data_IF_921771545701
#
_entry.id   IF_921771545701
#
_cell.length_a   1.000
_cell.length_b   1.000
_cell.length_c   1.000
_cell.angle_alpha   90.00
_cell.angle_beta   90.00
_cell.angle_gamma   90.00
#
_symmetry.space_group_name_H-M   'P 1'
#
loop_
_entity.id
_entity.type
_entity.pdbx_description
1 polymer ?
#
# COMPACT_ATOMS: atom_id res chain seq x y z
N UNK A 1 -36.32 77.34 -1.34
CA UNK A 1 -35.32 77.72 -0.53
C UNK A 1 -35.43 76.36 0.74
N UNK A 2 -35.02 75.31 -0.30
CA UNK A 2 -35.08 73.83 0.59
C UNK A 2 -33.85 73.54 0.42
N UNK A 3 -33.53 73.30 1.58
CA UNK A 3 -31.64 72.72 2.08
C UNK A 3 -32.09 70.93 2.16
N UNK A 4 -31.46 70.61 1.28
CA UNK A 4 -31.10 69.11 1.03
C UNK A 4 -29.41 68.43 1.90
N UNK A 5 -30.43 68.01 2.84
CA UNK A 5 -29.35 67.11 4.01
C UNK A 5 -28.52 66.07 3.12
N UNK A 6 -27.27 65.84 3.17
CA UNK A 6 -27.08 64.12 2.77
C UNK A 6 -27.48 63.32 3.38
N UNK A 7 -28.10 61.91 2.91
CA UNK A 7 -28.20 60.50 3.52
C UNK A 7 -26.46 59.62 3.71
N UNK A 8 -27.09 60.13 5.20
CA UNK A 8 -25.67 58.98 5.57
C UNK A 8 -25.29 57.43 5.37
N UNK A 9 -24.67 57.09 4.38
CA UNK A 9 -24.17 55.54 3.82
C UNK A 9 -23.66 54.36 4.61
N UNK A 10 -24.79 53.68 4.75
CA UNK A 10 -24.37 52.54 5.64
C UNK A 10 -23.19 51.76 5.75
N UNK A 11 -22.60 51.79 6.83
CA UNK A 11 -21.17 51.09 6.97
C UNK A 11 -21.49 49.55 6.48
N UNK A 12 -20.76 48.59 6.12
CA UNK A 12 -21.08 47.24 5.91
C UNK A 12 -21.40 46.88 6.85
N UNK A 13 -22.29 45.59 7.22
CA UNK A 13 -22.30 44.33 8.25
C UNK A 13 -21.18 43.52 8.28
N UNK A 14 -20.69 43.76 9.77
CA UNK A 14 -19.88 42.71 10.03
C UNK A 14 -20.20 40.95 9.69
N UNK A 15 -19.12 40.42 8.82
CA UNK A 15 -19.76 38.97 8.76
C UNK A 15 -19.25 38.46 10.19
N UNK A 16 -21.08 37.84 10.50
CA UNK A 16 -21.45 37.11 11.65
C UNK A 16 -20.52 35.68 11.92
N UNK A 17 -19.36 36.16 12.55
CA UNK A 17 -18.58 34.90 12.80
C UNK A 17 -19.61 34.00 13.75
N UNK A 18 -19.07 32.97 13.16
CA UNK A 18 -20.22 32.05 13.81
C UNK A 18 -19.61 31.83 15.69
N UNK A 19 -20.25 32.03 16.59
CA UNK A 19 -19.77 32.08 17.67
C UNK A 19 -20.00 30.43 18.36
N UNK A 20 -18.74 29.68 18.05
CA UNK A 20 -18.93 28.28 18.21
C UNK A 20 -19.18 28.29 20.15
N UNK A 21 -20.34 28.01 20.02
CA UNK A 21 -20.48 27.93 21.90
C UNK A 21 -20.44 26.25 22.27
N UNK A 22 -19.00 26.66 23.42
CA UNK A 22 -18.60 25.99 23.91
C UNK A 22 -18.78 25.78 25.56
N UNK A 23 -20.33 24.58 25.14
CA UNK A 23 -20.87 24.47 26.49
C UNK A 23 -19.88 23.32 27.80
N UNK A 24 -19.70 23.95 28.74
CA UNK A 24 -19.32 22.99 29.92
C UNK A 24 -20.24 21.91 30.21
N UNK A 25 -20.01 20.82 29.16
CA UNK A 25 -20.96 19.77 30.01
C UNK A 25 -20.04 18.93 31.22
N UNK A 26 -20.79 18.67 32.18
CA UNK A 26 -19.82 18.04 33.00
C UNK A 26 -19.17 16.94 32.79
N UNK A 27 -17.84 16.55 32.84
CA UNK A 27 -16.79 15.39 32.56
C UNK A 27 -17.49 14.55 33.31
N UNK A 28 -17.21 13.16 32.67
CA UNK A 28 -17.81 12.05 33.21
C UNK A 28 -16.45 10.82 33.29
N UNK A 29 -16.13 9.94 33.64
CA UNK A 29 -15.28 8.40 33.60
C UNK A 29 -16.17 7.99 32.62
N UNK A 30 -17.63 7.99 32.55
CA UNK A 30 -17.98 6.92 31.55
C UNK A 30 -18.35 7.07 30.06
N UNK A 31 -18.77 8.85 30.23
CA UNK A 31 -18.48 9.54 28.66
C UNK A 31 -17.43 9.26 27.83
N UNK A 32 -17.56 8.60 26.84
CA UNK A 32 -16.42 9.02 25.59
C UNK A 32 -16.65 9.80 25.30
N UNK A 33 -15.20 10.45 24.37
CA UNK A 33 -14.90 11.30 23.80
C UNK A 33 -13.96 10.70 22.61
N UNK A 34 -13.75 12.00 21.24
CA UNK A 34 -13.12 11.63 20.16
C UNK A 34 -12.32 12.89 20.49
N UNK A 35 -11.16 12.57 20.60
CA UNK A 35 -9.73 13.99 20.68
C UNK A 35 -9.73 14.49 19.48
N UNK A 36 -10.55 16.18 19.14
CA UNK A 36 -10.75 16.62 17.52
C UNK A 36 -9.30 17.45 17.34
N UNK A 37 -8.65 18.15 18.48
CA UNK A 37 -7.82 18.94 18.42
C UNK A 37 -6.62 18.78 20.04
N UNK A 38 -5.62 18.99 19.79
CA UNK A 38 -4.35 18.53 21.05
C UNK A 38 -3.93 20.08 21.26
N UNK A 39 -3.79 21.33 21.55
CA UNK A 39 -3.11 22.60 21.58
C UNK A 39 -2.21 22.48 22.81
N UNK A 40 -1.00 21.85 22.73
CA UNK A 40 -0.08 21.75 23.71
C UNK A 40 0.80 22.82 24.34
N UNK A 41 0.86 24.37 23.46
CA UNK A 41 1.15 25.12 23.88
C UNK A 41 -0.16 25.85 24.70
N UNK A 42 -1.36 26.14 24.64
CA UNK A 42 -1.99 26.70 25.53
C UNK A 42 -3.23 25.89 26.33
N UNK A 43 -2.26 24.50 26.58
CA UNK A 43 -2.74 23.38 27.70
C UNK A 43 -4.68 23.03 26.95
N UNK A 44 -5.31 23.21 25.85
CA UNK A 44 -6.36 22.62 25.56
C UNK A 44 -6.43 21.73 24.23
N UNK A 45 -7.64 20.97 24.87
CA UNK A 45 -8.12 19.55 24.52
C UNK A 45 -9.40 19.90 23.78
N UNK A 46 -9.98 20.13 22.51
CA UNK A 46 -10.94 19.47 21.92
C UNK A 46 -11.47 17.89 21.91
N UNK A 47 -12.66 18.05 22.65
CA UNK A 47 -13.30 16.71 22.26
C UNK A 47 -15.10 16.81 21.53
N UNK A 48 -15.08 15.88 20.68
CA UNK A 48 -16.11 15.36 20.19
C UNK A 48 -17.05 14.53 20.42
N UNK A 49 -18.03 14.39 20.90
CA UNK A 49 -18.90 13.36 21.59
C UNK A 49 -19.18 12.62 20.21
N UNK A 50 -19.19 10.81 20.12
CA UNK A 50 -19.23 10.03 19.13
C UNK A 50 -20.32 9.86 18.69
N UNK A 51 -21.65 10.61 19.33
CA UNK A 51 -23.09 10.67 18.58
C UNK A 51 -23.50 11.70 18.36
N UNK A 52 -22.66 12.86 18.61
CA UNK A 52 -23.14 14.27 17.63
C UNK A 52 -21.97 14.57 16.84
N UNK A 53 -22.42 15.97 16.35
CA UNK A 53 -21.37 16.87 16.02
C UNK A 53 -21.01 17.66 16.98
N UNK A 54 -21.09 17.57 18.25
CA UNK A 54 -21.19 18.75 19.41
C UNK A 54 -19.08 18.47 20.03
N UNK A 55 -18.81 19.80 19.87
CA UNK A 55 -17.34 19.87 20.40
C UNK A 55 -16.91 20.41 21.54
N UNK A 56 -16.44 20.23 22.50
CA UNK A 56 -16.23 20.75 23.87
C UNK A 56 -14.64 21.08 24.10
N UNK A 57 -14.60 22.10 24.86
CA UNK A 57 -13.01 22.60 25.13
C UNK A 57 -12.75 22.43 26.54
N UNK A 58 -11.87 21.95 26.42
CA UNK A 58 -11.25 21.92 28.37
C UNK A 58 -9.84 22.74 28.84
N UNK A 59 -9.35 22.52 29.17
CA UNK A 59 -8.18 23.11 29.73
C UNK A 59 -7.67 21.83 30.22
N UNK A 60 -6.44 21.57 30.40
CA UNK A 60 -5.48 20.75 31.11
C UNK A 60 -4.27 21.36 31.73
N UNK A 61 -3.73 20.97 32.61
CA UNK A 61 -2.43 21.00 33.25
C UNK A 61 -1.13 20.10 33.06
N UNK A 62 0.15 20.73 33.87
CA UNK A 62 0.84 19.78 34.37
C UNK A 62 0.50 18.81 35.39
N UNK A 63 -0.41 18.80 36.15
CA UNK A 63 -0.91 17.89 37.12
C UNK A 63 -2.30 16.95 36.70
N UNK A 64 -2.40 17.01 35.21
CA UNK A 64 -3.34 16.52 34.47
C UNK A 64 -2.89 15.07 34.54
N UNK A 65 -3.47 13.88 35.05
CA UNK A 65 -3.18 12.52 34.49
C UNK A 65 -3.63 12.08 33.14
N UNK A 66 -2.71 11.70 32.84
CA UNK A 66 -2.56 11.30 31.47
C UNK A 66 -2.57 9.23 31.35
N UNK A 67 -3.95 8.79 31.31
CA UNK A 67 -3.64 7.36 31.70
C UNK A 67 -3.76 6.77 30.04
N UNK A 68 -3.06 5.08 29.72
CA UNK A 68 -3.46 4.48 28.82
C UNK A 68 -4.96 3.87 29.37
N UNK A 69 -5.30 3.19 28.34
CA UNK A 69 -6.67 2.31 28.79
C UNK A 69 -6.72 1.08 29.67
N UNK A 70 -5.55 0.69 30.38
CA UNK A 70 -5.30 -0.01 31.88
C UNK A 70 -5.09 0.99 33.11
N UNK A 71 -4.88 2.05 32.43
CA UNK A 71 -4.74 3.19 33.66
C UNK A 71 -3.70 3.32 33.80
N UNK A 72 -2.27 2.99 32.91
CA UNK A 72 -1.31 3.54 33.32
C UNK A 72 -0.98 4.84 33.04
N UNK A 73 0.25 5.26 33.78
CA UNK A 73 0.65 6.77 33.12
C UNK A 73 1.31 6.97 32.10
N UNK A 74 0.75 7.57 30.88
CA UNK A 74 1.66 7.58 29.90
C UNK A 74 2.16 9.32 29.57
N UNK A 75 2.87 9.17 28.31
CA UNK A 75 3.33 10.83 27.82
C UNK A 75 2.26 11.61 27.29
N UNK A 76 1.74 12.99 27.49
CA UNK A 76 0.78 13.20 26.64
C UNK A 76 0.69 13.21 25.13
N UNK A 77 2.34 12.86 24.83
CA UNK A 77 2.29 12.37 23.25
C UNK A 77 1.76 11.05 22.18
N UNK A 78 1.44 10.49 23.39
CA UNK A 78 0.63 9.06 23.13
C UNK A 78 -1.35 9.48 22.80
N UNK A 79 -1.69 10.61 23.40
CA UNK A 79 -2.80 11.60 22.54
C UNK A 79 -2.70 11.75 21.48
N UNK A 80 -3.35 11.43 20.55
CA UNK A 80 -3.84 12.40 19.19
C UNK A 80 -4.98 12.18 18.98
N UNK A 81 -5.42 13.57 18.32
CA UNK A 81 -6.72 13.55 16.86
C UNK A 81 -7.28 12.47 16.85
N UNK A 82 -7.71 12.48 16.73
CA UNK A 82 -8.87 10.45 17.25
C UNK A 82 -8.73 9.79 17.74
N UNK A 83 -7.95 9.40 18.58
CA UNK A 83 -8.10 9.03 19.69
C UNK A 83 -9.59 9.50 21.04
N UNK A 84 -9.81 7.82 21.14
CA UNK A 84 -10.83 8.04 22.24
C UNK A 84 -10.54 7.96 23.32
N UNK A 85 -11.14 8.79 24.39
CA UNK A 85 -10.83 9.18 25.31
C UNK A 85 -11.61 9.07 26.42
N UNK A 86 -11.96 9.14 27.65
CA UNK A 86 -12.53 9.36 29.05
C UNK A 86 -12.45 10.45 29.82
N UNK A 87 -12.65 11.68 30.31
CA UNK A 87 -12.30 12.66 31.06
C UNK A 87 -12.45 12.30 32.39
N UNK A 88 -11.52 12.70 33.60
CA UNK A 88 -11.71 12.71 35.17
C UNK A 88 -12.82 14.34 35.00
N UNK A 89 -12.76 14.46 36.11
CA UNK A 89 -13.44 15.63 37.08
C UNK A 89 -12.91 17.18 36.82
N UNK A 90 -13.22 18.11 36.70
CA UNK A 90 -12.67 19.62 36.56
C UNK A 90 -12.53 19.85 38.18
N UNK A 91 -11.47 20.26 38.19
CA UNK A 91 -11.04 20.81 39.32
C UNK A 91 -11.54 21.95 39.66
N UNK A 92 -10.70 23.28 40.57
CA UNK A 92 -11.49 24.13 41.45
C UNK A 92 -11.00 25.55 39.52
N UNK A 93 -10.10 25.42 38.77
CA UNK A 93 -9.97 26.24 37.86
C UNK A 93 -10.66 25.74 36.50
N UNK A 94 -11.21 24.52 36.63
CA UNK A 94 -11.77 24.31 35.39
C UNK A 94 -11.40 23.37 34.32
N UNK A 95 -10.35 22.51 35.04
CA UNK A 95 -9.06 21.90 34.25
C UNK A 95 -9.36 20.63 34.54
N UNK A 96 -9.09 19.99 33.68
CA UNK A 96 -9.51 18.05 33.74
C UNK A 96 -8.28 17.95 34.52
N UNK A 97 -8.68 17.01 35.29
CA UNK A 97 -7.68 16.45 36.94
C UNK A 97 -7.23 14.88 35.53
N UNK A 98 -7.97 14.64 35.05
CA UNK A 98 -7.05 13.13 33.98
C UNK A 98 -7.69 13.04 32.49
N UNK A 99 -7.16 12.62 31.99
CA UNK A 99 -7.55 12.17 30.44
C UNK A 99 -6.89 10.46 29.96
N UNK A 100 -7.94 9.92 30.02
CA UNK A 100 -7.34 7.98 29.83
C UNK A 100 -8.00 7.53 28.51
N UNK A 101 -7.07 6.90 27.88
CA UNK A 101 -7.40 6.29 26.74
C UNK A 101 -8.96 5.41 26.89
N UNK A 102 -9.80 4.94 26.16
CA UNK A 102 -11.27 4.49 26.19
C UNK A 102 -10.94 2.90 26.52
N UNK A 103 -10.70 2.07 27.66
CA UNK A 103 -10.88 1.08 27.66
C UNK A 103 -11.93 0.07 27.05
N UNK A 104 -13.19 0.86 26.64
CA UNK A 104 -14.70 0.13 26.19
C UNK A 104 -14.57 0.04 24.78
N UNK A 105 -12.98 0.77 24.28
CA UNK A 105 -12.97 1.03 22.76
C UNK A 105 -12.50 -0.22 21.87
N UNK A 106 -12.63 -0.92 21.27
CA UNK A 106 -11.60 -1.76 20.70
C UNK A 106 -10.69 -0.47 19.24
N UNK A 107 -9.89 -1.02 19.37
CA UNK A 107 -8.70 -0.64 18.17
C UNK A 107 -8.36 -1.68 17.13
N UNK A 108 -8.05 -1.18 16.23
CA UNK A 108 -7.19 -2.18 15.05
C UNK A 108 -6.22 -1.30 14.57
N UNK A 109 -4.80 -1.89 14.67
CA UNK A 109 -3.48 -0.97 14.03
C UNK A 109 -3.12 -1.07 12.58
N UNK A 110 -2.15 -0.63 12.15
CA UNK A 110 -1.86 -0.87 10.55
C UNK A 110 -2.69 -1.44 9.37
N UNK A 111 -3.97 -0.83 9.54
CA UNK A 111 -4.84 -2.13 7.90
C UNK A 111 -4.23 -1.42 7.46
N UNK A 112 -3.75 -2.01 6.02
CA UNK A 112 -3.31 -1.91 4.90
C UNK A 112 -4.38 -2.41 3.89
N UNK A 113 -5.44 -3.17 3.90
CA UNK A 113 -6.24 -4.08 3.04
C UNK A 113 -7.87 -3.55 3.52
N UNK A 114 -8.76 -2.61 3.17
CA UNK A 114 -9.55 -2.24 3.69
C UNK A 114 -10.64 -2.01 2.24
N UNK A 115 -12.14 -1.85 2.49
CA UNK A 115 -12.39 -1.11 0.98
C UNK A 115 -13.51 -0.32 2.45
N UNK A 116 -14.46 1.22 1.56
CA UNK A 116 -15.36 1.74 2.80
C UNK A 116 -16.31 1.85 1.90
N UNK A 117 -17.12 1.69 1.43
CA UNK A 117 -18.66 1.84 1.14
C UNK A 117 -19.22 3.12 1.09
N UNK A 118 -19.37 4.19 1.04
CA UNK A 118 -19.38 5.58 1.42
C UNK A 118 -21.44 5.31 1.06
N UNK A 119 -21.89 4.74 0.48
CA UNK A 119 -23.09 4.93 -0.32
C UNK A 119 -24.14 4.28 1.40
N UNK A 120 -23.65 3.27 1.84
CA UNK A 120 -24.14 2.61 2.99
C UNK A 120 -23.37 2.86 4.25
N UNK A 121 -22.56 3.78 4.21
CA UNK A 121 -21.77 3.79 5.71
C UNK A 121 -21.07 2.40 6.04
N UNK A 122 -20.34 1.43 5.23
CA UNK A 122 -19.68 0.34 5.80
C UNK A 122 -17.83 0.39 5.62
N UNK A 123 -17.42 0.11 6.21
CA UNK A 123 -16.13 -0.25 5.96
C UNK A 123 -15.72 -2.23 6.52
N UNK A 124 -15.46 -2.83 5.55
CA UNK A 124 -14.51 -3.79 5.37
C UNK A 124 -13.58 -3.89 5.71
N UNK A 125 -12.75 -4.78 6.98
CA UNK A 125 -11.25 -4.87 6.85
C UNK A 125 -11.17 -6.61 6.88
N UNK A 126 -10.07 -7.14 6.12
CA UNK A 126 -10.49 -8.61 6.04
C UNK A 126 -12.39 -9.23 5.57
N UNK A 127 -12.43 -10.34 6.39
CA UNK A 127 -13.72 -10.86 6.23
C UNK A 127 -14.95 -9.77 7.17
N UNK A 128 -14.63 -9.21 7.66
CA UNK A 128 -15.21 -8.26 9.28
C UNK A 128 -16.28 -7.14 8.75
N UNK A 129 -17.12 -7.04 8.39
CA UNK A 129 -17.97 -5.62 7.79
C UNK A 129 -17.99 -4.67 9.35
N UNK A 130 -17.89 -3.50 9.19
CA UNK A 130 -17.93 -2.65 10.50
C UNK A 130 -18.78 -1.62 9.35
N UNK A 131 -19.68 -0.74 10.39
CA UNK A 131 -20.46 0.54 9.96
C UNK A 131 -20.12 1.92 10.73
N UNK A 132 -20.26 3.14 9.97
CA UNK A 132 -19.76 3.89 10.66
C UNK A 132 -21.44 5.00 10.27
N UNK A 133 -21.87 6.26 10.61
CA UNK A 133 -22.52 7.09 10.55
C UNK A 133 -22.22 8.42 10.05
N UNK A 134 -22.99 9.56 10.55
CA UNK A 134 -22.39 10.77 9.91
C UNK A 134 -21.43 11.34 11.04
N UNK A 135 -22.00 10.63 12.51
CA UNK A 135 -20.46 11.31 13.27
C UNK A 135 -19.24 10.74 13.66
N UNK A 136 -19.07 9.46 11.96
CA UNK A 136 -17.71 9.38 12.39
C UNK A 136 -16.51 10.54 12.22
N UNK A 137 -15.63 10.42 13.01
CA UNK A 137 -14.36 11.30 12.54
C UNK A 137 -13.11 10.58 12.15
N UNK A 138 -12.72 11.35 11.20
CA UNK A 138 -11.28 10.93 10.27
C UNK A 138 -10.59 11.60 10.28
N UNK A 139 -8.88 11.24 10.88
CA UNK A 139 -7.79 12.15 10.53
C UNK A 139 -6.71 11.99 10.06
N UNK A 140 -6.07 12.89 9.31
CA UNK A 140 -4.33 12.43 9.14
C UNK A 140 -3.58 13.98 9.14
N UNK A 141 -2.65 13.47 9.62
CA UNK A 141 -1.67 14.65 10.19
C UNK A 141 -2.17 15.43 11.04
N UNK A 142 -3.01 15.10 12.30
CA UNK A 142 -3.80 15.73 13.59
C UNK A 142 -4.83 16.47 12.63
N UNK A 143 -5.07 16.13 11.49
CA UNK A 143 -6.13 17.51 10.97
C UNK A 143 -7.69 16.56 10.80
N UNK A 144 -8.72 17.46 10.96
CA UNK A 144 -9.74 16.48 10.70
C UNK A 144 -9.73 16.62 8.83
N UNK A 145 -10.35 15.68 8.45
CA UNK A 145 -10.50 15.19 6.83
C UNK A 145 -12.11 14.38 6.58
N UNK A 146 -12.40 14.19 5.68
CA UNK A 146 -13.12 13.67 5.11
C UNK A 146 -13.09 11.88 4.78
N UNK A 147 -13.74 11.63 5.31
CA UNK A 147 -13.70 9.75 4.57
C UNK A 147 -12.93 9.68 3.09
N UNK A 148 -13.82 10.01 2.39
CA UNK A 148 -13.60 10.20 0.49
C UNK A 148 -11.94 10.71 0.66
N UNK A 149 -11.29 11.11 1.32
CA UNK A 149 -9.96 11.20 1.23
C UNK A 149 -8.63 10.38 1.46
N UNK A 150 -8.90 9.61 1.96
CA UNK A 150 -9.12 7.89 2.29
C UNK A 150 -8.46 7.27 1.38
N UNK A 151 -7.28 7.46 0.85
CA UNK A 151 -6.66 6.74 -0.07
C UNK A 151 -7.13 4.97 -0.09
N UNK A 152 -6.76 4.00 -1.12
CA UNK A 152 -6.90 2.47 -0.67
C UNK A 152 -5.28 2.41 -0.49
N UNK A 153 -4.41 3.00 -0.56
CA UNK A 153 -2.63 3.19 -0.52
C UNK A 153 -2.45 3.31 0.97
N UNK A 154 -3.69 3.45 1.76
CA UNK A 154 -3.27 4.27 2.87
C UNK A 154 -3.19 3.22 4.10
N UNK A 155 -2.39 3.70 4.89
CA UNK A 155 -2.65 2.72 6.23
C UNK A 155 -2.95 3.62 7.19
N UNK A 156 -4.60 2.44 7.55
CA UNK A 156 -5.29 3.31 8.73
C UNK A 156 -5.30 2.70 9.83
N UNK A 157 -5.86 3.61 11.13
CA UNK A 157 -5.63 2.89 12.42
C UNK A 157 -7.46 2.93 12.83
N UNK A 158 -7.98 1.87 13.01
CA UNK A 158 -9.80 2.37 13.26
C UNK A 158 -10.08 2.15 14.95
N UNK A 159 -11.13 2.81 15.25
CA UNK A 159 -11.22 2.72 16.56
C UNK A 159 -12.81 2.63 16.52
N UNK A 160 -13.57 1.72 17.51
CA UNK A 160 -14.87 1.96 17.45
C UNK A 160 -15.35 0.92 19.05
N UNK A 161 -16.71 0.70 18.59
CA UNK A 161 -17.71 -0.52 19.54
C UNK A 161 -18.69 -1.10 19.16
N UNK A 162 -18.36 -2.72 19.49
CA UNK A 162 -19.36 -3.46 18.66
C UNK A 162 -18.68 -3.60 17.42
N UNK A 163 -19.50 -2.97 16.19
CA UNK A 163 -19.49 -3.05 15.13
C UNK A 163 -19.53 -1.66 14.88
N UNK A 164 -19.96 -0.58 15.49
CA UNK A 164 -19.80 0.38 15.15
C UNK A 164 -18.16 1.32 15.35
N UNK A 165 -17.88 2.15 13.75
CA UNK A 165 -16.45 3.13 14.07
C UNK A 165 -17.04 3.90 14.20
N UNK A 166 -15.96 4.68 15.34
CA UNK A 166 -16.05 5.78 15.71
C UNK A 166 -15.00 6.75 15.21
N UNK A 167 -13.83 6.72 15.14
CA UNK A 167 -13.15 7.39 14.38
C UNK A 167 -11.46 6.24 13.38
N UNK A 168 -11.67 6.80 12.92
CA UNK A 168 -10.25 6.94 11.82
C UNK A 168 -9.36 7.60 11.85
N UNK A 169 -7.81 7.09 11.96
CA UNK A 169 -6.60 8.03 11.90
C UNK A 169 -5.92 7.17 11.10
N UNK A 170 -5.56 8.33 9.64
CA UNK A 170 -4.57 7.72 8.65
C UNK A 170 -3.18 7.81 9.03
N UNK A 171 -2.75 6.95 9.46
CA UNK A 171 -1.20 6.57 10.17
C UNK A 171 -0.29 6.38 9.09
N UNK A 172 -0.20 6.15 7.79
CA UNK A 172 0.32 6.52 6.44
C UNK A 172 -0.61 7.16 5.73
N UNK A 173 -0.32 8.30 4.83
CA UNK A 173 -1.39 8.61 3.90
C UNK A 173 -0.47 8.43 2.39
N UNK A 174 -1.24 9.07 1.68
CA UNK A 174 -0.89 9.01 0.20
C UNK A 174 -0.40 9.89 -0.69
N UNK A 175 0.07 10.24 -1.54
CA UNK A 175 0.62 11.58 -2.01
C UNK A 175 0.15 11.13 -3.81
N UNK A 176 0.51 12.18 -4.58
CA UNK A 176 0.15 11.61 -6.13
C UNK A 176 1.71 11.83 -6.89
N UNK A 177 2.17 11.41 -7.50
CA UNK A 177 2.98 11.55 -8.71
C UNK A 177 2.54 11.56 -10.07
N UNK A 178 2.49 12.52 -10.29
CA UNK A 178 2.48 13.52 -12.16
C UNK A 178 3.70 13.45 -12.87
N UNK A 179 3.77 12.82 -14.20
CA UNK A 179 4.63 12.45 -14.47
C UNK A 179 4.47 13.58 -15.92
N UNK A 180 5.20 14.40 -16.50
CA UNK A 180 5.54 15.16 -17.49
C UNK A 180 6.73 14.87 -18.58
N UNK A 181 6.24 15.18 -19.76
CA UNK A 181 7.55 15.14 -20.67
C UNK A 181 7.24 13.41 -21.10
N UNK A 182 6.63 12.97 -21.34
CA UNK A 182 6.20 11.67 -21.18
C UNK A 182 6.28 11.03 -22.38
N UNK A 183 7.06 11.52 -23.73
CA UNK A 183 7.24 10.99 -25.24
C UNK A 183 7.58 10.09 -25.35
N UNK A 184 8.80 10.34 -25.03
CA UNK A 184 10.50 9.41 -25.05
C UNK A 184 9.75 7.76 -24.22
N UNK A 185 9.53 7.94 -23.49
CA UNK A 185 9.35 6.99 -22.50
C UNK A 185 7.86 6.07 -22.87
N UNK A 186 7.24 7.14 -23.33
CA UNK A 186 5.69 5.79 -23.39
C UNK A 186 5.72 4.75 -24.54
N UNK A 187 4.91 4.10 -23.45
CA UNK A 187 4.82 2.21 -23.80
C UNK A 187 6.07 1.90 -23.07
N UNK A 188 7.23 2.32 -22.64
CA UNK A 188 8.22 1.65 -21.81
C UNK A 188 7.57 1.64 -20.64
N UNK A 189 8.28 1.89 -19.50
CA UNK A 189 8.24 1.36 -17.95
C UNK A 189 8.67 2.17 -17.18
N UNK A 190 7.87 2.71 -16.13
CA UNK A 190 8.28 3.14 -14.64
C UNK A 190 8.62 2.28 -13.44
N UNK A 191 9.34 2.43 -12.01
CA UNK A 191 9.03 1.95 -11.06
C UNK A 191 9.11 2.38 -9.96
N UNK A 192 8.54 2.15 -9.33
CA UNK A 192 9.11 2.99 -7.40
C UNK A 192 8.90 1.94 -6.82
N UNK A 193 10.71 1.67 -6.34
CA UNK A 193 11.38 0.48 -5.46
C UNK A 193 10.17 -1.14 -5.85
N UNK A 194 9.81 -1.53 -5.00
CA UNK A 194 8.93 -2.89 -5.25
C UNK A 194 7.25 -2.24 -5.05
N UNK A 195 6.65 -0.89 -5.26
CA UNK A 195 5.35 -0.67 -5.02
C UNK A 195 4.96 -0.39 -6.23
N UNK A 196 5.17 0.01 -7.01
CA UNK A 196 5.11 0.39 -8.31
C UNK A 196 5.86 -0.21 -9.60
N UNK A 197 4.83 -1.24 -10.09
CA UNK A 197 5.66 -1.36 -11.62
C UNK A 197 4.42 -0.98 -12.90
N UNK A 198 4.93 -0.29 -13.47
CA UNK A 198 3.42 0.48 -14.67
C UNK A 198 3.95 0.97 -15.99
N UNK A 199 3.58 0.35 -17.25
CA UNK A 199 3.77 1.26 -18.22
C UNK A 199 3.64 2.58 -17.90
N UNK A 200 4.46 2.90 -18.72
CA UNK A 200 4.41 4.92 -18.85
C UNK A 200 3.18 4.76 -20.03
N UNK A 201 2.15 6.08 -19.88
CA UNK A 201 1.25 6.36 -20.93
C UNK A 201 1.38 8.02 -20.89
N UNK A 202 1.07 8.45 -21.77
CA UNK A 202 0.82 9.61 -21.45
C UNK A 202 0.37 10.60 -20.02
N UNK A 203 0.12 11.74 -19.81
CA UNK A 203 -0.02 12.42 -18.54
C UNK A 203 -0.71 11.42 -17.13
N UNK A 204 0.41 10.26 -17.69
CA UNK A 204 0.32 10.11 -16.10
C UNK A 204 0.09 9.95 -15.00
N UNK A 205 -0.72 9.55 -14.00
CA UNK A 205 -0.76 9.89 -12.57
C UNK A 205 -0.46 8.75 -11.77
N UNK A 206 0.07 8.66 -10.85
CA UNK A 206 0.18 7.41 -9.91
C UNK A 206 0.43 8.18 -8.40
N UNK A 207 -0.87 7.68 -7.69
CA UNK A 207 -1.44 7.65 -6.29
C UNK A 207 -0.39 6.40 -5.66
N UNK A 208 0.62 6.92 -4.86
CA UNK A 208 1.78 6.72 -4.29
C UNK A 208 1.62 6.90 -2.73
N UNK A 209 1.80 5.73 -1.30
CA UNK A 209 1.76 6.01 0.23
C UNK A 209 3.28 6.97 0.15
N UNK A 210 2.84 8.37 1.22
CA UNK A 210 4.28 8.51 1.45
C UNK A 210 5.23 7.92 1.67
N UNK A 211 6.65 8.59 1.25
CA UNK A 211 7.46 7.83 1.62
C UNK A 211 8.82 8.58 0.47
N UNK A 212 9.96 7.72 0.56
CA UNK A 212 11.00 7.54 -0.10
C UNK A 212 11.53 6.65 -1.19
N UNK A 213 11.37 6.83 -2.24
CA UNK A 213 11.11 5.75 -3.32
C UNK A 213 12.44 6.19 -4.29
N UNK A 214 13.32 4.92 -5.12
CA UNK A 214 13.94 4.77 -6.18
C UNK A 214 12.45 5.00 -7.14
N UNK A 215 12.22 5.83 -8.19
CA UNK A 215 12.34 5.95 -9.12
C UNK A 215 13.01 5.51 -10.64
N UNK A 216 12.78 4.61 -10.97
CA UNK A 216 13.19 4.15 -12.23
C UNK A 216 12.38 4.20 -13.63
N UNK A 217 13.16 4.81 -14.30
CA UNK A 217 12.13 4.79 -15.98
C UNK A 217 13.07 4.33 -17.15
N UNK A 218 12.72 3.24 -17.99
CA UNK A 218 12.91 2.91 -19.22
C UNK A 218 12.53 2.64 -20.61
N UNK A 219 13.09 3.20 -21.48
CA UNK A 219 12.26 2.80 -22.65
C UNK A 219 13.47 2.81 -24.24
N UNK A 220 13.63 1.88 -25.23
CA UNK A 220 14.38 1.67 -26.24
C UNK A 220 15.55 2.47 -25.77
N UNK A 221 16.57 2.26 -24.44
CA UNK A 221 18.22 2.11 -24.55
C UNK A 221 18.21 3.62 -23.63
N UNK A 222 16.65 4.28 -23.70
CA UNK A 222 17.00 5.47 -22.79
C UNK A 222 16.05 5.09 -21.47
N UNK A 223 17.10 5.80 -20.23
CA UNK A 223 16.64 5.59 -18.76
C UNK A 223 17.69 5.99 -17.94
N UNK A 224 17.16 6.00 -16.58
CA UNK A 224 17.46 6.86 -15.10
C UNK A 224 16.81 6.30 -13.73
N UNK A 225 17.55 6.51 -12.91
CA UNK A 225 17.16 6.10 -11.59
C UNK A 225 17.18 7.24 -11.03
N UNK A 226 16.31 7.80 -10.40
CA UNK A 226 16.26 8.75 -9.22
C UNK A 226 15.80 8.52 -8.02
N UNK A 227 16.10 9.55 -6.85
CA UNK A 227 15.24 9.39 -5.71
C UNK A 227 13.90 9.99 -5.94
N UNK A 228 13.01 10.35 -5.58
CA UNK A 228 11.46 10.77 -5.46
C UNK A 228 11.27 10.76 -4.28
N UNK A 229 10.93 11.72 -3.39
CA UNK A 229 10.09 12.08 -2.09
C UNK A 229 8.44 11.93 -2.19
N UNK A 230 7.88 11.23 -1.97
CA UNK A 230 6.18 11.69 -2.09
C UNK A 230 5.78 11.95 -0.56
N UNK A 231 5.03 12.84 -0.57
CA UNK A 231 4.64 13.16 0.67
C UNK A 231 2.97 13.17 0.31
N UNK A 232 2.57 13.47 2.01
CA UNK A 232 0.81 13.13 2.22
C UNK A 232 0.34 14.49 1.46
N UNK A 233 -0.50 13.80 0.29
CA UNK A 233 -1.65 14.80 0.17
C UNK A 233 -1.04 15.67 -0.90
N UNK A 234 0.17 15.68 -0.99
CA UNK A 234 0.95 16.90 -1.79
C UNK A 234 1.04 16.04 -3.26
N UNK A 235 1.53 16.94 -4.53
CA UNK A 235 1.45 16.34 -5.64
C UNK A 235 3.08 16.53 -6.08
N UNK A 236 3.99 15.75 -6.62
CA UNK A 236 5.42 15.70 -7.05
C UNK A 236 5.25 15.44 -8.28
N UNK A 237 5.74 16.53 -9.04
CA UNK A 237 5.52 16.32 -10.40
C UNK A 237 7.14 15.85 -10.80
N UNK A 238 7.13 14.91 -11.41
CA UNK A 238 8.31 14.42 -12.23
C UNK A 238 8.55 14.27 -13.56
N UNK A 239 9.33 15.04 -14.14
CA UNK A 239 10.10 15.58 -15.24
C UNK A 239 10.92 14.70 -15.55
N UNK A 240 10.29 13.53 -16.71
CA UNK A 240 10.71 12.44 -18.20
C UNK A 240 12.46 13.15 -18.70
N UNK A 241 12.07 14.69 -19.20
CA UNK A 241 13.46 14.51 -19.53
C UNK A 241 14.53 14.60 -18.75
N UNK A 242 14.47 14.54 -17.18
CA UNK A 242 15.69 14.21 -16.66
C UNK A 242 16.21 13.29 -16.71
N UNK A 243 15.60 12.01 -17.09
CA UNK A 243 15.66 10.72 -17.02
C UNK A 243 16.49 9.97 -18.34
N UNK A 244 16.76 11.02 -19.06
CA UNK A 244 16.81 10.55 -20.82
C UNK A 244 18.11 9.65 -20.86
N UNK A 245 19.20 10.65 -19.67
CA UNK A 245 20.83 10.23 -20.14
C UNK A 245 21.05 11.33 -21.15
N UNK A 246 22.35 10.74 -21.59
CA UNK A 246 22.90 11.31 -22.77
C UNK A 246 23.04 10.44 -24.10
N UNK A 247 21.62 9.60 -24.15
CA UNK A 247 21.44 8.69 -25.29
C UNK A 247 21.36 7.34 -25.04
N UNK A 248 20.89 6.60 -26.04
CA UNK A 248 20.78 5.25 -25.91
C UNK A 248 21.76 4.28 -25.11
N UNK A 249 21.37 3.87 -23.87
CA UNK A 249 21.96 2.98 -22.91
C UNK A 249 22.03 1.60 -23.23
N UNK A 250 23.30 1.07 -23.43
CA UNK A 250 23.43 -0.63 -23.28
C UNK A 250 23.65 -1.33 -22.35
N UNK A 251 23.09 -2.40 -21.97
CA UNK A 251 23.52 -3.09 -20.88
C UNK A 251 24.38 -4.50 -21.30
N UNK A 252 25.10 -5.06 -20.95
CA UNK A 252 25.78 -6.07 -21.15
C UNK A 252 25.22 -7.06 -20.07
N UNK A 253 24.23 -8.36 -20.46
CA UNK A 253 23.64 -8.84 -19.90
C UNK A 253 24.14 -10.77 -20.19
N UNK A 254 24.68 -11.53 -18.90
CA UNK A 254 24.97 -12.35 -18.83
C UNK A 254 23.76 -13.19 -18.75
N UNK A 255 23.52 -14.77 -18.64
CA UNK A 255 22.77 -15.53 -18.50
C UNK A 255 23.41 -16.44 -18.12
N UNK A 256 23.13 -16.63 -16.83
CA UNK A 256 23.66 -18.20 -16.09
C UNK A 256 22.27 -19.31 -16.34
N UNK A 257 22.25 -20.32 -17.00
CA UNK A 257 21.21 -21.25 -17.25
C UNK A 257 22.01 -22.24 -17.01
N UNK A 258 20.86 -22.64 -15.75
CA UNK A 258 21.24 -24.24 -15.49
C UNK A 258 20.33 -25.42 -15.92
N UNK A 259 20.04 -25.27 -16.86
CA UNK A 259 18.79 -26.11 -17.78
C UNK A 259 20.17 -26.77 -18.71
N UNK A 260 20.23 -27.99 -19.17
CA UNK A 260 21.15 -28.26 -20.10
C UNK A 260 19.95 -27.97 -21.41
N UNK A 261 20.92 -27.81 -22.77
CA UNK A 261 20.43 -27.53 -24.16
C UNK A 261 19.06 -26.73 -24.07
N UNK A 262 18.70 -25.54 -23.12
CA UNK A 262 17.65 -24.72 -23.09
C UNK A 262 17.98 -23.46 -24.20
N UNK A 263 16.53 -23.66 -24.68
CA UNK A 263 16.60 -22.27 -25.62
C UNK A 263 15.98 -21.11 -24.97
N UNK A 264 17.17 -19.94 -25.38
CA UNK A 264 16.45 -18.81 -24.78
C UNK A 264 16.14 -17.89 -25.65
N UNK A 265 14.81 -17.22 -25.68
CA UNK A 265 14.75 -16.23 -26.65
C UNK A 265 13.97 -14.92 -26.05
N UNK A 266 14.17 -13.82 -26.70
CA UNK A 266 14.32 -12.17 -25.97
C UNK A 266 13.18 -12.16 -27.19
N UNK A 267 12.22 -11.18 -26.86
CA UNK A 267 10.68 -10.88 -27.71
C UNK A 267 10.80 -12.03 -28.48
N UNK A 268 10.84 -12.96 -28.58
CA UNK A 268 10.85 -13.99 -29.29
C UNK A 268 11.63 -14.46 -30.63
N UNK A 269 13.01 -13.69 -30.56
CA UNK A 269 13.91 -14.07 -30.87
C UNK A 269 15.68 -14.70 -30.11
N UNK A 270 15.62 -15.89 -30.72
CA UNK A 270 16.51 -16.68 -30.02
C UNK A 270 17.81 -15.92 -29.84
N UNK A 271 18.63 -15.97 -28.69
CA UNK A 271 19.77 -15.58 -28.38
C UNK A 271 20.76 -16.82 -28.04
N UNK A 272 21.96 -16.39 -28.21
CA UNK A 272 23.01 -17.55 -27.56
C UNK A 272 23.84 -16.93 -26.05
N UNK A 273 22.54 -17.10 -25.49
CA UNK A 273 23.36 -16.83 -24.21
C UNK A 273 25.07 -17.25 -23.70
N UNK A 274 25.58 -18.12 -24.57
CA UNK A 274 27.03 -18.69 -24.20
C UNK A 274 28.11 -17.55 -23.71
N UNK A 275 27.65 -16.23 -24.26
CA UNK A 275 28.56 -15.24 -24.36
C UNK A 275 27.27 -13.80 -23.71
N UNK A 276 27.94 -12.77 -23.35
CA UNK A 276 27.40 -11.78 -22.88
C UNK A 276 26.25 -11.45 -23.83
N UNK A 277 24.84 -10.53 -23.67
CA UNK A 277 24.44 -10.17 -24.73
C UNK A 277 23.89 -8.59 -24.55
N UNK A 278 24.53 -7.88 -25.55
CA UNK A 278 23.83 -6.56 -25.25
C UNK A 278 22.25 -6.13 -25.86
N UNK A 279 21.76 -6.10 -24.85
CA UNK A 279 20.42 -5.07 -25.09
C UNK A 279 20.35 -3.60 -24.42
N UNK A 280 19.35 -2.82 -25.50
CA UNK A 280 19.12 -1.32 -24.58
C UNK A 280 18.62 -1.14 -23.38
N UNK A 281 18.67 -0.47 -22.79
CA UNK A 281 17.73 0.08 -21.88
C UNK A 281 15.95 -0.18 -22.14
N UNK A 282 15.16 -1.15 -21.34
CA UNK A 282 14.09 -1.25 -22.03
C UNK A 282 13.73 -2.55 -21.08
N UNK A 283 12.22 -3.02 -21.54
CA UNK A 283 11.52 -4.06 -21.09
C UNK A 283 11.42 -5.12 -22.18
N UNK A 284 12.03 -6.87 -22.07
CA UNK A 284 11.91 -7.42 -22.97
C UNK A 284 11.36 -8.90 -22.48
N UNK A 285 10.34 -9.76 -23.13
CA UNK A 285 9.54 -10.88 -23.23
C UNK A 285 10.87 -11.56 -23.07
N UNK A 286 11.48 -12.29 -21.68
CA UNK A 286 12.24 -13.69 -21.51
C UNK A 286 11.35 -14.86 -21.91
N UNK A 287 11.75 -15.72 -22.68
CA UNK A 287 11.09 -17.17 -22.64
C UNK A 287 12.25 -18.23 -23.09
N UNK A 288 11.78 -19.13 -22.23
CA UNK A 288 12.59 -20.24 -21.59
C UNK A 288 12.19 -21.48 -22.32
N UNK A 289 12.77 -22.01 -22.82
CA UNK A 289 12.46 -24.02 -23.82
C UNK A 289 13.66 -24.92 -23.74
N UNK A 290 13.17 -25.99 -22.66
CA UNK A 290 13.74 -26.69 -22.71
C UNK A 290 13.19 -28.20 -22.84
N UNK A 291 13.98 -29.20 -23.36
CA UNK A 291 13.15 -30.65 -23.43
C UNK A 291 12.57 -31.56 -22.23
N UNK A 292 11.25 -31.89 -21.32
CA UNK A 292 11.07 -32.09 -20.77
C UNK A 292 11.11 -31.23 -19.50
N UNK A 293 10.40 -29.94 -19.85
CA UNK A 293 10.45 -28.94 -19.10
C UNK A 293 9.63 -27.66 -19.29
N UNK A 294 8.48 -27.28 -18.16
CA UNK A 294 7.57 -26.63 -18.97
C UNK A 294 8.06 -25.03 -19.18
N UNK A 295 7.18 -24.56 -20.63
CA UNK A 295 7.99 -23.14 -20.93
C UNK A 295 7.74 -22.10 -20.36
N UNK A 296 9.22 -21.37 -19.58
CA UNK A 296 8.91 -20.27 -18.86
C UNK A 296 9.34 -19.13 -19.53
N UNK A 297 8.27 -18.10 -19.36
CA UNK A 297 8.14 -16.59 -19.46
C UNK A 297 8.27 -15.76 -18.26
N UNK A 298 9.28 -14.62 -18.68
CA UNK A 298 9.05 -13.49 -17.91
C UNK A 298 9.43 -12.60 -18.36
N UNK A 299 9.57 -11.62 -17.66
CA UNK A 299 9.53 -9.84 -17.81
C UNK A 299 11.06 -10.06 -17.49
N UNK A 300 11.86 -9.07 -18.41
CA UNK A 300 13.39 -8.76 -18.09
C UNK A 300 13.59 -7.33 -18.07
N UNK A 301 13.47 -6.86 -17.05
CA UNK A 301 14.00 -5.33 -17.37
C UNK A 301 15.43 -4.41 -17.10
N UNK A 302 15.64 -3.82 -18.34
CA UNK A 302 17.08 -3.49 -18.30
C UNK A 302 17.26 -2.24 -18.16
N UNK A 303 18.20 -1.37 -17.00
CA UNK A 303 18.01 -0.59 -16.53
C UNK A 303 19.80 -0.24 -16.00
N UNK A 304 20.34 -0.87 -16.27
CA UNK A 304 22.21 -0.85 -15.63
C UNK A 304 22.63 -1.37 -17.01
N UNK A 305 24.00 -0.80 -16.28
CA UNK A 305 25.13 -1.36 -17.69
C UNK A 305 25.60 -2.77 -17.91
N UNK A 306 25.50 -3.81 -16.62
CA UNK A 306 25.80 -4.88 -16.69
C UNK A 306 24.84 -5.30 -15.59
N UNK A 307 24.13 -6.52 -16.26
CA UNK A 307 23.27 -7.50 -15.20
C UNK A 307 23.50 -9.08 -15.59
N UNK A 308 23.53 -9.82 -14.53
CA UNK A 308 23.66 -11.41 -14.64
C UNK A 308 22.47 -11.89 -14.14
N UNK A 309 21.79 -12.56 -14.96
CA UNK A 309 20.32 -13.48 -15.11
C UNK A 309 20.60 -14.82 -15.06
N UNK A 310 20.39 -15.14 -13.75
CA UNK A 310 20.01 -16.33 -13.24
C UNK A 310 18.97 -17.51 -13.48
N UNK A 311 18.95 -18.41 -14.14
CA UNK A 311 17.90 -19.14 -14.54
C UNK A 311 18.09 -20.37 -13.96
N UNK A 312 17.47 -20.63 -13.33
CA UNK A 312 17.10 -22.28 -12.02
C UNK A 312 16.41 -22.92 -12.69
N UNK A 313 16.49 -24.48 -12.68
CA UNK A 313 15.87 -25.36 -12.88
C UNK A 313 14.17 -25.16 -12.84
N UNK A 314 13.91 -24.70 -14.40
CA UNK A 314 11.87 -25.03 -14.36
C UNK A 314 11.62 -26.28 -13.61
N UNK A 315 10.61 -25.98 -13.69
CA UNK A 315 9.77 -27.58 -13.44
C UNK A 315 9.28 -28.78 -14.39
N UNK A 316 9.27 -29.89 -14.09
CA UNK A 316 9.49 -30.83 -14.99
C UNK A 316 7.90 -30.50 -15.74
N UNK A 317 7.92 -30.61 -16.75
CA UNK A 317 6.80 -30.97 -17.42
C UNK A 317 5.95 -32.37 -16.99
N UNK A 318 4.42 -32.33 -16.38
CA UNK A 318 3.88 -33.62 -15.67
C UNK A 318 3.29 -34.04 -17.21
N UNK A 319 4.16 -34.90 -18.23
CA UNK A 319 3.23 -35.70 -19.05
C UNK A 319 3.57 -37.15 -18.65
N UNK A 320 1.82 -37.13 -18.35
CA UNK A 320 0.92 -37.81 -17.92
C UNK A 320 0.63 -39.61 -18.59
N UNK A 321 2.44 -39.31 -18.95
CA UNK A 321 2.04 -41.06 -19.78
C UNK A 321 2.59 -42.02 -18.90
N UNK A 322 2.00 -42.45 -17.62
CA UNK A 322 2.24 -44.13 -16.93
C UNK A 322 1.74 -44.71 -18.08
N UNK A 323 2.68 -45.13 -18.45
CA UNK A 323 2.36 -46.98 -18.90
C UNK A 323 2.03 -47.64 -17.56
N UNK A 324 0.90 -47.99 -17.54
CA UNK A 324 0.30 -49.30 -16.55
C UNK A 324 0.81 -50.58 -16.75
N UNK A 325 2.05 -50.96 -16.25
CA UNK A 325 2.65 -52.61 -16.12
C UNK A 325 2.06 -52.95 -14.77
N UNK A 326 0.46 -53.95 -15.06
CA UNK A 326 0.63 -54.47 -13.46
C UNK A 326 1.21 -55.25 -13.60
N UNK A 327 2.22 -55.99 -12.54
CA UNK A 327 2.49 -56.94 -11.91
C UNK A 327 2.07 -57.37 -10.63
N UNK A 328 1.18 -58.51 -10.29
CA UNK A 328 0.28 -59.06 -9.33
C UNK A 328 1.47 -59.69 -8.86
N UNK A 329 1.28 -59.60 -7.75
CA UNK A 329 2.03 -60.18 -6.02
C UNK A 329 1.87 -60.31 -4.62
N UNK A 330 0.85 -61.05 -4.16
CA UNK A 330 0.28 -61.26 -3.09
C UNK A 330 1.45 -61.57 -2.04
N UNK A 331 1.25 -60.80 -0.59
CA UNK A 331 1.25 -61.75 0.35
C UNK A 331 1.25 -61.03 1.81
N UNK A 332 -0.02 -61.03 2.31
CA UNK A 332 -0.08 -60.98 3.44
C UNK A 332 1.45 -60.67 4.67
N UNK A 333 0.77 -60.03 5.83
CA UNK A 333 0.45 -60.12 7.12
C UNK A 333 0.91 -59.03 8.26
N UNK A 334 -0.05 -58.85 8.74
CA UNK A 334 -0.03 -58.66 10.41
C UNK A 334 0.32 -57.60 11.19
N UNK A 335 0.18 -56.55 11.79
CA UNK A 335 0.60 -56.45 13.07
C UNK A 335 1.08 -55.17 13.76
N UNK A 336 -0.07 -54.89 14.69
CA UNK A 336 0.30 -54.09 16.28
C UNK A 336 1.07 -52.68 16.26
N UNK A 337 0.22 -51.53 16.42
CA UNK A 337 -0.12 -51.10 17.62
C UNK A 337 1.05 -50.35 18.29
N UNK A 338 1.60 -49.31 18.33
CA UNK A 338 0.96 -48.66 19.67
C UNK A 338 1.53 -47.36 19.62
N UNK A 339 0.29 -45.85 19.88
CA UNK A 339 1.10 -44.79 20.73
C UNK A 339 2.49 -44.38 20.62
N UNK A 340 2.59 -43.09 21.13
CA UNK A 340 2.70 -41.74 21.68
C UNK A 340 3.73 -40.50 21.01
N UNK A 341 2.93 -39.33 21.43
CA UNK A 341 3.24 -38.76 22.32
C UNK A 341 4.25 -37.35 21.70
N UNK A 342 3.79 -36.05 21.40
CA UNK A 342 4.44 -35.13 21.60
C UNK A 342 6.28 -34.23 21.38
N UNK A 343 5.82 -33.48 20.17
CA UNK A 343 5.96 -31.94 21.46
C UNK A 343 6.66 -30.98 20.11
N UNK A 344 5.77 -29.89 19.91
CA UNK A 344 5.99 -28.42 19.18
C UNK A 344 7.43 -28.59 19.34
N UNK A 345 8.02 -27.45 18.41
CA UNK A 345 8.98 -26.51 18.42
C UNK A 345 8.54 -25.37 17.30
N UNK A 346 8.07 -24.39 17.27
CA UNK A 346 7.91 -23.07 16.65
C UNK A 346 9.22 -22.82 16.41
N UNK A 347 9.50 -22.30 15.01
CA UNK A 347 10.20 -21.17 14.57
C UNK A 347 10.46 -20.36 13.54
N UNK A 348 9.12 -19.11 13.76
CA UNK A 348 9.00 -18.25 13.31
C UNK A 348 9.95 -17.78 12.39
N UNK A 349 10.37 -17.90 11.14
CA UNK A 349 11.43 -16.99 10.20
C UNK A 349 10.32 -16.41 8.77
N UNK A 350 9.95 -15.46 9.33
CA UNK A 350 9.12 -15.08 8.23
C UNK A 350 10.40 -14.07 7.17
N UNK A 351 10.58 -15.08 5.76
CA UNK A 351 11.32 -13.99 4.92
C UNK A 351 10.31 -13.33 3.89
N UNK A 352 10.09 -11.91 3.73
CA UNK A 352 9.79 -11.02 2.71
C UNK A 352 10.62 -11.45 1.79
N UNK A 353 10.24 -12.53 0.60
CA UNK A 353 10.72 -12.37 -0.85
C UNK A 353 10.33 -11.42 -1.35
N UNK A 354 11.02 -10.24 -1.79
CA UNK A 354 10.60 -9.37 -3.10
C UNK A 354 11.26 -9.51 -4.06
N UNK A 355 10.23 -8.98 -5.01
CA UNK A 355 10.52 -8.82 -6.23
C UNK A 355 11.84 -8.65 -6.77
N UNK A 356 12.72 -9.68 -7.37
CA UNK A 356 13.69 -9.81 -8.00
C UNK A 356 13.82 -8.32 -9.54
N UNK A 357 14.20 -7.19 -8.82
CA UNK A 357 14.94 -6.34 -9.84
C UNK A 357 15.95 -6.71 -10.28
N UNK A 358 16.67 -6.76 -11.30
CA UNK A 358 17.79 -6.74 -11.79
C UNK A 358 18.24 -5.51 -11.79
N UNK A 359 18.87 -4.73 -10.44
CA UNK A 359 19.83 -3.71 -11.15
C UNK A 359 20.83 -3.66 -10.72
N UNK A 360 21.22 -3.37 -11.55
CA UNK A 360 22.52 -3.37 -11.92
C UNK A 360 23.90 -2.50 -11.07
N UNK A 361 23.99 -2.89 -9.76
CA UNK A 361 24.92 -2.40 -8.59
C UNK A 361 26.60 -3.37 -9.20
N UNK A 362 27.32 -2.80 -9.16
CA UNK A 362 28.77 -3.25 -9.59
C UNK A 362 29.05 -4.06 -8.51
N UNK A 363 27.84 -4.70 -7.47
CA UNK A 363 28.32 -5.82 -6.36
C UNK A 363 27.58 -7.02 -7.13
N UNK A 364 28.26 -7.95 -7.30
CA UNK A 364 27.91 -9.41 -7.73
C UNK A 364 26.47 -9.86 -7.20
N UNK A 365 25.21 -9.48 -7.58
CA UNK A 365 24.13 -9.72 -7.02
C UNK A 365 23.62 -10.67 -7.87
N UNK A 366 23.91 -12.09 -7.76
CA UNK A 366 23.08 -13.30 -8.70
C UNK A 366 21.54 -12.86 -8.14
N UNK A 367 21.06 -12.52 -8.89
CA UNK A 367 18.68 -12.52 -8.88
C UNK A 367 18.78 -14.07 -9.75
N UNK A 368 18.12 -14.87 -8.19
CA UNK A 368 17.50 -15.94 -9.06
C UNK A 368 16.14 -15.63 -9.17
N UNK A 369 15.65 -16.19 -10.51
CA UNK A 369 14.26 -16.51 -11.13
C UNK A 369 13.70 -17.29 -10.79
N UNK A 370 12.97 -17.41 -10.08
CA UNK A 370 11.82 -18.55 -9.34
C UNK A 370 10.62 -18.52 -10.40
N UNK A 371 10.34 -19.63 -10.85
CA UNK A 371 9.62 -20.23 -11.52
C UNK A 371 8.31 -20.15 -11.20
N UNK A 372 7.32 -19.77 -11.88
CA UNK A 372 5.61 -19.83 -11.60
C UNK A 372 5.32 -21.14 -12.15
N UNK A 373 5.29 -21.92 -11.50
CA UNK A 373 4.24 -23.22 -11.59
C UNK A 373 2.91 -22.75 -11.87
N UNK A 374 2.82 -23.07 -13.06
CA UNK A 374 1.21 -23.19 -13.12
C UNK A 374 0.34 -24.23 -12.69
N UNK A 375 -0.88 -24.23 -11.91
CA UNK A 375 -1.97 -24.56 -11.43
C UNK A 375 -2.91 -25.17 -12.48
N UNK A 376 -2.60 -26.27 -13.11
CA UNK A 376 -3.70 -27.01 -14.01
C UNK A 376 -5.15 -26.48 -13.76
N UNK A 377 -5.07 -25.70 -14.46
CA UNK A 377 -7.21 -25.62 -15.17
C UNK A 377 -7.08 -25.85 -16.03
N UNK A 378 -8.05 -26.46 -16.87
CA UNK A 378 -8.19 -26.69 -18.29
C UNK A 378 -9.44 -25.30 -18.96
N UNK A 379 -8.66 -24.51 -19.55
CA UNK A 379 -9.31 -23.61 -19.90
C UNK A 379 -8.27 -23.21 -21.25
N UNK A 380 -8.75 -23.33 -22.45
CA UNK A 380 -7.74 -22.73 -23.77
C UNK A 380 -8.25 -21.27 -23.47
N UNK A 381 -7.48 -20.51 -23.63
CA UNK A 381 -7.53 -18.69 -23.23
C UNK A 381 -5.85 -18.43 -22.80
N UNK A 382 -5.30 -17.95 -24.52
CA UNK A 382 -4.19 -17.24 -24.00
C UNK A 382 -4.22 -15.90 -23.48
N UNK A 383 -4.16 -15.91 -22.25
CA UNK A 383 -3.80 -14.78 -21.53
C UNK A 383 -2.95 -13.86 -22.31
N UNK A 384 -2.75 -12.92 -23.50
CA UNK A 384 -1.49 -12.22 -23.54
C UNK A 384 -1.87 -10.94 -21.74
N UNK A 385 -0.99 -11.06 -20.78
CA UNK A 385 -0.68 -9.95 -20.18
C UNK A 385 -1.03 -8.39 -21.33
N UNK A 386 -2.13 -8.01 -20.74
CA UNK A 386 -1.99 -6.18 -21.25
C UNK A 386 -2.23 -6.33 -22.56
N UNK A 387 -3.25 -6.48 -23.15
CA UNK A 387 -4.36 -5.57 -24.30
C UNK A 387 -5.00 -4.89 -23.59
N UNK A 388 -5.17 -3.59 -23.09
CA UNK A 388 -6.36 -2.66 -22.86
C UNK A 388 -6.78 -1.85 -23.57
N UNK A 389 -7.55 -2.26 -24.70
CA UNK A 389 -8.53 -1.77 -25.55
C UNK A 389 -9.28 -1.30 -24.77
N UNK A 390 -9.37 0.83 -24.61
CA UNK A 390 -10.06 1.23 -23.17
C UNK A 390 -11.80 1.78 -23.91
N UNK A 391 -12.40 1.54 -22.60
CA UNK A 391 -13.50 2.82 -23.36
C UNK A 391 -13.35 2.89 -21.46
N UNK A 392 -13.24 4.45 -21.78
CA UNK A 392 -13.55 5.61 -20.80
C UNK A 392 -14.43 5.25 -19.23
N UNK A 393 -13.59 5.22 -18.62
CA UNK A 393 -13.80 5.62 -16.78
C UNK A 393 -12.63 5.85 -16.21
N UNK A 394 -12.26 6.81 -15.62
CA UNK A 394 -11.20 7.37 -14.87
C UNK A 394 -11.09 7.39 -13.71
N UNK A 395 -10.97 5.99 -13.08
CA UNK A 395 -11.69 5.73 -11.83
C UNK A 395 -11.14 4.44 -11.36
N UNK A 396 -11.99 3.76 -12.34
CA UNK A 396 -11.49 1.70 -11.98
C UNK A 396 -10.74 1.36 -12.81
N UNK A 397 -9.53 1.86 -13.57
CA UNK A 397 -8.52 1.11 -14.40
C UNK A 397 -7.02 1.09 -13.72
N UNK A 398 -7.11 2.07 -12.50
CA UNK A 398 -5.56 2.00 -11.86
C UNK A 398 -5.94 1.20 -10.57
N UNK A 399 -6.87 0.95 -10.10
CA UNK A 399 -7.27 -0.22 -9.37
C UNK A 399 -7.77 -1.43 -9.87
N UNK A 400 -7.97 -1.33 -10.75
CA UNK A 400 -7.67 -2.68 -11.57
C UNK A 400 -6.20 -3.65 -11.63
N UNK A 401 -5.44 -2.34 -12.09
CA UNK A 401 -4.44 -2.47 -13.09
C UNK A 401 -3.20 -2.75 -11.59
N UNK A 402 -3.60 -1.85 -10.25
CA UNK A 402 -2.66 -2.33 -8.68
C UNK A 402 -2.71 -4.12 -8.38
N UNK A 403 -4.58 -3.94 -8.85
CA UNK A 403 -5.21 -5.44 -8.32
C UNK A 403 -4.19 -6.45 -8.90
N UNK A 404 -3.91 -6.26 -10.45
CA UNK A 404 -3.55 -7.10 -11.50
C UNK A 404 -2.12 -7.26 -11.04
N UNK A 405 -1.33 -6.40 -10.83
CA UNK A 405 0.26 -6.38 -10.07
C UNK A 405 0.16 -6.69 -9.03
N UNK A 406 -1.06 -6.20 -8.07
CA UNK A 406 -0.69 -7.26 -6.60
C UNK A 406 -0.69 -8.63 -6.73
N UNK A 407 -1.58 -8.99 -7.42
CA UNK A 407 -2.11 -10.39 -7.88
C UNK A 407 -0.85 -11.22 -8.86
N UNK A 408 0.04 -10.53 -9.25
CA UNK A 408 1.05 -11.57 -9.76
C UNK A 408 2.58 -11.15 -9.16
N UNK A 409 2.30 -10.15 -8.03
CA UNK A 409 3.67 -10.10 -7.11
C UNK A 409 3.42 -11.15 -6.42
N UNK A 410 2.19 -11.51 -5.48
CA UNK A 410 1.34 -12.68 -4.84
C UNK A 410 1.13 -13.61 -5.49
N UNK A 411 0.99 -13.97 -6.54
CA UNK A 411 1.20 -15.50 -7.79
C UNK A 411 2.93 -15.34 -7.12
N UNK A 412 3.73 -15.05 -7.40
CA UNK A 412 5.18 -14.91 -7.17
C UNK A 412 5.76 -15.36 -5.96
N UNK A 413 5.09 -14.64 -5.09
CA UNK A 413 5.19 -15.08 -3.38
C UNK A 413 4.62 -16.38 -3.26
N UNK A 414 3.43 -17.06 -3.43
CA UNK A 414 2.88 -17.80 -3.14
C UNK A 414 3.77 -18.93 -3.97
N UNK A 415 4.50 -18.92 -5.45
CA UNK A 415 5.09 -19.66 -5.83
C UNK A 415 5.97 -19.96 -5.53
N UNK A 416 6.53 -19.64 -3.99
CA UNK A 416 7.93 -19.91 -3.34
C UNK A 416 7.88 -21.15 -2.09
N UNK A 417 6.38 -21.15 -2.23
CA UNK A 417 6.04 -22.29 -0.69
C UNK A 417 6.20 -23.73 -1.12
#
# INVERSE_FOLDING_TARGET
>A
MDQYAPTDAGAPDEEDGADETYVTDNASDTQIYVIIHLDKKNKLIGLGLPDSLRTVQYGYTQATQILDEHGQYVSLDRLKPGNIVTVGELDSEAKLTSIRLASQVWYQDNITRFSIDQSIGMLVIGETKYRYDQYLRVFSDDQEISISQIGENDVIRVQGQDKQILSIQVVQGHGTIVLSNTELFEGGWISLGTKIYAKVTPDMTLEVPEGRYELSVANDGYGDTKIVQVKRSETTMVDLDEYKGEGPKMCQVTFAVHVPDALLYINGEEINYGKPVELRYGVYQLTVIADGYETWERQLVIHSEEAVIDIGEPQLSDDGNGTDTADEGDTSSQGSDTQDSQAASESDTSQTDGMSHITGDTTTNTTNTTDTTGTTGTGSGSDSLISGSGTSSTGDSYSDYLDTIGDLIKSLADSQN
#
